data_IF_773169888879
#
_entry.id   IF_773169888879
#
_cell.length_a   1.000
_cell.length_b   1.000
_cell.length_c   1.000
_cell.angle_alpha   90.00
_cell.angle_beta   90.00
_cell.angle_gamma   90.00
#
_symmetry.space_group_name_H-M   'P 1'
#
loop_
_entity.id
_entity.type
_entity.pdbx_description
1 polymer ?
#
# COMPACT_ATOMS: atom_id res chain seq x y z
N UNK A 1 -12.17 15.34 79.74
CA UNK A 1 -11.01 15.92 78.79
C UNK A 1 -10.86 14.85 77.42
N UNK A 2 -11.49 15.98 76.63
CA UNK A 2 -11.10 15.47 75.14
C UNK A 2 -9.98 15.90 74.30
N UNK A 3 -8.96 15.16 74.14
CA UNK A 3 -7.54 15.54 73.45
C UNK A 3 -8.30 15.50 72.29
N UNK A 4 -8.03 17.43 71.58
CA UNK A 4 -8.66 17.64 70.34
C UNK A 4 -7.26 18.15 69.47
N UNK A 5 -7.19 16.61 68.88
CA UNK A 5 -5.95 16.61 67.57
C UNK A 5 -6.13 16.84 66.90
N UNK A 6 -5.00 18.39 66.34
CA UNK A 6 -5.01 19.04 65.52
C UNK A 6 -4.95 18.78 63.85
N UNK A 7 -5.56 19.46 63.04
CA UNK A 7 -5.49 18.95 61.79
C UNK A 7 -3.99 19.03 60.90
N UNK A 8 -2.96 19.82 61.64
CA UNK A 8 -1.41 18.91 61.42
C UNK A 8 -0.98 17.89 61.70
N UNK A 9 -1.79 17.27 62.92
CA UNK A 9 -0.99 16.31 63.35
C UNK A 9 -1.26 14.84 62.35
N UNK A 10 -2.65 14.97 61.75
CA UNK A 10 -3.47 14.15 60.93
C UNK A 10 -2.72 14.07 59.77
N UNK A 11 -2.35 16.00 58.87
CA UNK A 11 -1.08 15.82 57.66
C UNK A 11 0.15 15.19 58.12
N UNK A 12 0.70 15.41 59.12
CA UNK A 12 2.06 15.19 59.51
C UNK A 12 2.41 13.57 59.76
N UNK A 13 1.11 12.98 60.32
CA UNK A 13 1.01 11.46 60.08
C UNK A 13 0.57 10.58 58.94
N UNK A 14 0.42 11.45 57.87
CA UNK A 14 -0.09 10.63 56.70
C UNK A 14 0.84 10.77 55.58
N UNK A 15 1.77 11.59 55.89
CA UNK A 15 2.94 12.02 55.20
C UNK A 15 4.23 10.97 55.76
N UNK A 16 3.94 10.84 57.14
CA UNK A 16 4.74 9.47 57.96
C UNK A 16 4.61 8.28 57.58
N UNK A 17 3.43 8.05 57.69
CA UNK A 17 2.92 7.04 57.00
C UNK A 17 2.82 6.49 55.47
N UNK A 18 3.13 7.62 55.10
CA UNK A 18 3.27 7.18 53.26
C UNK A 18 5.08 6.71 53.19
N UNK A 19 5.59 7.59 53.42
CA UNK A 19 6.96 7.48 53.80
C UNK A 19 7.67 5.57 54.14
N UNK A 20 6.77 5.62 55.43
CA UNK A 20 7.23 4.21 56.50
C UNK A 20 6.64 3.55 55.57
N UNK A 21 5.05 3.35 55.85
CA UNK A 21 4.79 2.65 53.87
C UNK A 21 5.38 2.39 52.61
N UNK A 22 6.02 3.25 51.87
CA UNK A 22 6.79 3.31 51.08
C UNK A 22 7.96 2.85 51.17
N UNK A 23 9.22 2.62 52.63
CA UNK A 23 10.22 2.27 53.05
C UNK A 23 9.92 0.38 53.13
N UNK A 24 9.09 0.05 54.17
CA UNK A 24 8.39 -1.26 54.59
C UNK A 24 8.09 -1.95 53.03
N UNK A 25 7.27 -1.35 52.08
CA UNK A 25 7.07 -1.98 51.04
C UNK A 25 8.70 -1.74 49.85
N UNK A 26 9.17 -1.27 49.93
CA UNK A 26 10.51 -0.89 49.14
C UNK A 26 11.26 -2.24 50.34
N UNK A 27 11.93 -2.07 51.15
CA UNK A 27 12.76 -3.64 51.46
C UNK A 27 12.34 -4.95 51.37
N UNK A 28 10.80 -5.11 51.25
CA UNK A 28 10.31 -6.16 51.05
C UNK A 28 10.46 -6.37 49.05
N UNK A 29 9.92 -5.77 48.39
CA UNK A 29 9.48 -6.05 46.85
C UNK A 29 10.61 -5.11 46.05
N UNK A 30 11.73 -4.26 46.44
CA UNK A 30 12.55 -3.96 45.72
C UNK A 30 13.12 -4.63 44.70
N UNK A 31 13.40 -6.06 45.28
CA UNK A 31 13.85 -7.26 44.01
C UNK A 31 13.09 -7.37 43.06
N UNK A 32 11.67 -7.36 43.14
CA UNK A 32 10.56 -7.16 42.32
C UNK A 32 10.75 -5.96 41.50
N UNK A 33 10.38 -5.24 42.28
CA UNK A 33 10.57 -4.02 41.25
C UNK A 33 11.94 -3.62 40.71
N UNK A 34 12.65 -4.06 40.79
CA UNK A 34 14.36 -3.92 40.02
C UNK A 34 13.65 -4.90 38.55
N UNK A 35 13.57 -6.28 39.17
CA UNK A 35 13.32 -7.05 38.47
C UNK A 35 12.40 -6.83 37.10
N UNK A 36 11.44 -6.30 37.39
CA UNK A 36 10.29 -5.44 36.60
C UNK A 36 11.02 -4.31 36.05
N UNK A 37 11.98 -3.02 36.23
CA UNK A 37 12.56 -2.17 35.35
C UNK A 37 13.43 -2.66 34.90
N UNK A 38 14.20 -3.42 34.57
CA UNK A 38 15.03 -4.43 34.08
C UNK A 38 14.55 -4.69 33.23
N UNK A 39 13.24 -5.74 33.34
CA UNK A 39 12.70 -6.48 32.32
C UNK A 39 12.12 -5.32 31.43
N UNK A 40 11.60 -4.28 31.38
CA UNK A 40 10.80 -3.08 30.59
C UNK A 40 11.66 -2.47 30.27
N UNK A 41 13.41 -2.51 30.56
CA UNK A 41 14.37 -1.82 30.09
C UNK A 41 14.91 -2.64 29.02
N UNK A 42 15.15 -4.10 29.29
CA UNK A 42 15.05 -5.30 28.48
C UNK A 42 14.44 -5.38 27.14
N UNK A 43 13.30 -5.27 27.24
CA UNK A 43 11.95 -5.26 26.35
C UNK A 43 12.39 -3.64 25.51
N UNK A 44 12.06 -2.94 26.12
CA UNK A 44 12.49 -1.50 24.77
C UNK A 44 13.89 -1.82 24.58
N UNK A 45 14.91 -2.11 24.96
CA UNK A 45 16.40 -2.16 24.11
C UNK A 45 15.80 -3.18 22.88
N UNK A 46 15.27 -4.61 22.86
CA UNK A 46 14.66 -5.44 21.95
C UNK A 46 13.66 -5.15 20.80
N UNK A 47 12.91 -4.12 21.55
CA UNK A 47 12.21 -3.19 20.27
C UNK A 47 12.85 -2.19 19.34
N UNK A 48 13.52 -1.36 20.19
CA UNK A 48 14.72 -0.55 19.42
C UNK A 48 15.49 -0.87 18.31
N UNK A 49 15.79 -2.09 19.17
CA UNK A 49 16.86 -2.68 18.13
C UNK A 49 16.29 -3.17 17.21
N UNK A 50 15.19 -3.98 17.28
CA UNK A 50 14.42 -4.23 16.39
C UNK A 50 13.67 -3.39 14.94
N UNK A 51 13.61 -2.02 16.13
CA UNK A 51 13.39 -0.97 14.93
C UNK A 51 13.98 -0.43 14.30
N UNK A 52 15.75 -0.47 14.75
CA UNK A 52 16.69 0.00 14.17
C UNK A 52 17.16 -0.70 13.04
N UNK A 53 16.88 -2.41 13.07
CA UNK A 53 17.72 -2.96 12.22
C UNK A 53 16.18 -3.02 11.05
N UNK A 54 14.89 -2.66 11.76
CA UNK A 54 14.20 -2.19 10.33
C UNK A 54 14.33 -1.21 9.75
N UNK A 55 14.83 -0.07 9.92
CA UNK A 55 14.60 0.95 9.39
C UNK A 55 16.15 1.36 8.27
N UNK A 56 17.04 0.77 8.71
CA UNK A 56 18.51 0.45 8.08
C UNK A 56 17.88 -0.27 7.12
N UNK A 57 17.31 -1.33 7.10
CA UNK A 57 16.81 -2.06 5.63
C UNK A 57 15.76 -1.33 4.84
N UNK A 58 15.13 -0.56 5.75
CA UNK A 58 14.08 0.13 4.43
C UNK A 58 15.02 1.02 3.60
N UNK A 59 15.51 1.84 4.20
CA UNK A 59 16.48 2.65 3.54
C UNK A 59 17.29 2.08 2.44
N UNK A 60 17.77 0.77 2.63
CA UNK A 60 18.70 0.17 1.64
C UNK A 60 17.69 -0.30 0.54
N UNK A 61 16.46 -0.85 0.82
CA UNK A 61 15.46 -1.11 -0.29
C UNK A 61 14.88 0.51 -0.87
N UNK A 62 14.72 1.70 -0.32
CA UNK A 62 14.30 2.51 -0.97
C UNK A 62 15.26 2.98 -2.16
N UNK A 63 16.69 3.13 -1.64
CA UNK A 63 18.16 3.15 -2.38
C UNK A 63 18.12 2.10 -3.76
N UNK A 64 17.58 0.66 -3.25
CA UNK A 64 17.59 -0.14 -4.25
C UNK A 64 16.64 0.20 -5.34
N UNK A 65 15.36 0.45 -5.10
CA UNK A 65 14.67 0.71 -5.66
C UNK A 65 14.85 1.80 -6.54
N UNK A 66 15.05 2.93 -5.80
CA UNK A 66 15.52 4.31 -6.73
C UNK A 66 16.42 3.63 -8.28
N UNK A 67 17.52 2.93 -7.66
CA UNK A 67 18.37 2.26 -8.60
C UNK A 67 17.84 1.44 -9.76
N UNK A 68 16.78 0.67 -9.61
CA UNK A 68 16.21 -0.23 -10.34
C UNK A 68 15.32 0.74 -11.17
N UNK A 69 14.66 1.77 -10.66
CA UNK A 69 14.07 2.76 -11.40
C UNK A 69 14.66 2.79 -12.38
N UNK A 70 15.89 3.64 -12.01
CA UNK A 70 16.42 4.27 -13.20
C UNK A 70 16.76 3.53 -14.36
N UNK A 71 17.55 1.97 -13.79
CA UNK A 71 17.67 1.30 -14.97
C UNK A 71 16.45 1.11 -15.82
N UNK A 72 14.90 1.27 -15.71
CA UNK A 72 13.69 0.90 -15.96
C UNK A 72 13.13 2.07 -17.09
N UNK A 73 14.22 3.32 -16.56
CA UNK A 73 13.68 4.50 -17.31
C UNK A 73 15.26 4.73 -17.77
N UNK A 74 16.19 3.56 -18.28
CA UNK A 74 17.60 3.93 -19.13
C UNK A 74 16.82 4.05 -20.75
N UNK A 75 17.77 4.93 -21.04
CA UNK A 75 17.80 5.35 -22.55
C UNK A 75 18.17 4.52 -23.61
N UNK A 76 17.51 4.47 -24.67
CA UNK A 76 17.40 2.88 -25.65
C UNK A 76 18.65 4.03 -26.66
N UNK A 77 20.30 3.62 -26.53
CA UNK A 77 21.06 4.18 -27.46
C UNK A 77 22.01 2.79 -28.40
N UNK A 78 21.58 3.77 -29.68
CA UNK A 78 22.45 2.88 -30.87
C UNK A 78 23.89 2.07 -30.85
N UNK A 79 24.70 2.98 -30.21
CA UNK A 79 26.18 3.03 -29.65
C UNK A 79 26.89 3.58 -28.59
N UNK A 80 27.81 2.18 -27.80
CA UNK A 80 28.06 3.27 -26.36
C UNK A 80 26.94 3.40 -25.42
N UNK A 81 26.39 1.87 -25.75
CA UNK A 81 25.51 1.70 -24.40
C UNK A 81 26.87 1.31 -23.03
N UNK A 82 25.60 2.21 -22.00
CA UNK A 82 26.67 2.00 -20.61
C UNK A 82 25.85 1.08 -19.48
N UNK A 83 25.59 -0.01 -19.45
CA UNK A 83 24.21 -0.73 -18.52
C UNK A 83 24.79 -0.14 -17.00
N UNK A 84 26.07 0.04 -16.58
CA UNK A 84 26.64 -0.10 -15.48
C UNK A 84 26.55 1.32 -15.02
N UNK A 85 26.01 2.24 -15.64
CA UNK A 85 26.65 3.64 -14.95
C UNK A 85 25.73 3.61 -14.39
N UNK A 86 25.87 3.86 -12.88
CA UNK A 86 24.99 4.07 -11.32
C UNK A 86 24.20 5.44 -11.49
N UNK A 87 24.50 6.29 -12.37
CA UNK A 87 22.72 7.33 -12.55
C UNK A 87 21.96 7.45 -13.68
N UNK A 88 23.34 6.91 -14.94
CA UNK A 88 22.49 7.19 -15.93
C UNK A 88 22.39 6.56 -16.98
N UNK A 89 22.03 4.65 -16.70
CA UNK A 89 22.34 3.97 -17.31
C UNK A 89 21.85 3.78 -18.73
N UNK A 90 22.12 3.72 -19.77
CA UNK A 90 21.87 3.60 -21.20
C UNK A 90 21.95 2.13 -21.68
N UNK A 91 21.01 1.44 -22.77
CA UNK A 91 21.00 0.48 -23.26
C UNK A 91 20.62 -0.35 -24.46
N UNK A 92 21.32 -0.63 -24.99
CA UNK A 92 21.45 -1.06 -26.58
C UNK A 92 20.00 -1.81 -27.00
N UNK A 93 19.13 -2.07 -26.19
CA UNK A 93 17.70 -2.36 -26.52
C UNK A 93 16.29 -2.02 -25.35
N UNK A 94 15.71 -2.03 -25.60
CA UNK A 94 14.63 -2.08 -24.93
C UNK A 94 14.31 -3.93 -23.96
N UNK A 95 14.67 -4.70 -24.43
CA UNK A 95 15.13 -6.25 -24.10
C UNK A 95 15.90 -6.27 -22.59
N UNK A 96 17.07 -5.95 -23.06
CA UNK A 96 18.11 -5.58 -22.25
C UNK A 96 17.56 -5.01 -21.12
N UNK A 97 17.51 -3.59 -21.43
CA UNK A 97 16.69 -2.49 -19.79
C UNK A 97 15.48 -3.46 -19.20
N UNK A 98 14.57 -4.31 -19.75
CA UNK A 98 13.24 -4.31 -19.22
C UNK A 98 14.08 -5.63 -18.35
N UNK A 99 14.71 -6.82 -18.97
CA UNK A 99 15.37 -7.84 -18.01
C UNK A 99 16.18 -7.63 -17.23
N UNK A 100 17.45 -6.18 -17.26
CA UNK A 100 18.00 -6.12 -15.78
C UNK A 100 17.18 -5.39 -14.94
N UNK A 101 16.26 -4.50 -15.22
CA UNK A 101 15.27 -3.74 -14.29
C UNK A 101 14.72 -5.07 -13.91
N UNK A 102 14.09 -5.88 -14.54
CA UNK A 102 13.15 -6.99 -13.86
C UNK A 102 13.89 -7.80 -12.83
N UNK A 103 14.85 -8.01 -12.98
CA UNK A 103 15.73 -9.08 -11.76
C UNK A 103 16.27 -7.95 -10.53
N UNK A 104 16.57 -6.83 -11.26
CA UNK A 104 16.73 -5.92 -9.57
C UNK A 104 15.20 -5.54 -9.10
N UNK A 105 14.22 -5.47 -9.34
CA UNK A 105 13.17 -5.47 -8.79
C UNK A 105 12.89 -6.96 -8.39
N UNK A 106 13.31 -7.75 -8.83
CA UNK A 106 12.72 -9.27 -8.41
C UNK A 106 14.04 -9.61 -7.12
N UNK A 107 14.71 -8.88 -7.29
CA UNK A 107 15.80 -8.73 -5.95
C UNK A 107 15.41 -8.39 -4.82
N UNK A 108 14.53 -7.02 -4.61
CA UNK A 108 14.22 -5.89 -3.44
C UNK A 108 13.16 -7.14 -3.49
N UNK A 109 12.16 -7.50 -4.09
CA UNK A 109 11.30 -8.63 -3.24
C UNK A 109 11.32 -9.35 -2.74
N UNK A 110 12.98 -10.48 -3.24
CA UNK A 110 13.54 -11.52 -2.41
C UNK A 110 14.36 -10.68 -0.71
N UNK A 111 14.69 -9.71 -1.09
CA UNK A 111 15.45 -9.29 0.05
C UNK A 111 14.34 -8.77 1.02
N UNK A 112 13.29 -7.87 0.79
CA UNK A 112 12.29 -6.94 1.87
C UNK A 112 11.35 -7.36 1.92
N UNK A 113 10.74 -8.25 1.39
CA UNK A 113 9.53 -8.89 1.79
C UNK A 113 8.11 -7.86 1.71
N UNK A 114 7.15 -7.32 2.33
CA UNK A 114 6.09 -6.85 2.02
C UNK A 114 6.31 -4.98 2.21
N UNK A 115 7.62 -4.82 2.77
CA UNK A 115 8.35 -3.74 2.80
C UNK A 115 7.52 -2.41 1.39
N UNK A 116 7.35 -1.12 1.36
CA UNK A 116 6.96 -0.37 0.71
C UNK A 116 7.74 -0.27 -0.91
N UNK A 117 9.20 -0.27 -0.79
CA UNK A 117 10.01 -0.17 -2.09
C UNK A 117 9.52 -1.80 -2.59
N UNK A 118 9.25 -2.83 -1.31
CA UNK A 118 9.14 -4.15 -2.11
C UNK A 118 7.71 -4.07 -2.87
N UNK A 119 6.49 -3.65 -2.03
CA UNK A 119 5.27 -3.80 -2.90
C UNK A 119 5.18 -2.84 -4.16
N UNK A 120 6.17 -1.60 -4.37
CA UNK A 120 6.64 -1.02 -5.34
C UNK A 120 7.19 -1.38 -6.86
N UNK A 121 8.25 -2.37 -5.82
CA UNK A 121 8.87 -3.44 -7.03
C UNK A 121 7.87 -4.35 -7.29
N UNK A 122 7.05 -4.83 -6.87
CA UNK A 122 5.85 -6.00 -6.84
C UNK A 122 5.10 -5.33 -8.13
N UNK A 123 4.20 -4.45 -8.00
CA UNK A 123 3.67 -3.02 -8.78
C UNK A 123 4.47 -2.91 -10.17
N UNK A 124 5.38 -2.98 -10.34
CA UNK A 124 6.59 -3.17 -11.72
C UNK A 124 6.47 -4.01 -12.54
N UNK A 125 6.87 -5.28 -11.48
CA UNK A 125 7.09 -6.63 -11.60
C UNK A 125 5.29 -6.83 -12.51
N UNK A 126 4.44 -6.41 -11.86
CA UNK A 126 3.51 -7.07 -12.00
C UNK A 126 2.80 -6.32 -13.91
N UNK A 127 3.19 -5.18 -13.69
CA UNK A 127 3.48 -4.33 -15.05
C UNK A 127 3.85 -4.79 -15.98
N UNK A 128 5.23 -5.15 -15.92
CA UNK A 128 5.80 -6.08 -16.67
C UNK A 128 5.57 -7.02 -17.08
N UNK A 129 5.03 -7.93 -16.77
CA UNK A 129 4.46 -9.37 -16.50
C UNK A 129 3.55 -9.13 -17.49
N UNK A 130 2.49 -7.91 -17.04
CA UNK A 130 1.41 -7.62 -18.41
C UNK A 130 1.46 -7.58 -19.87
N UNK A 131 2.86 -6.44 -19.54
CA UNK A 131 3.15 -6.09 -20.68
C UNK A 131 3.52 -7.03 -22.33
N UNK A 132 4.12 -8.36 -21.48
CA UNK A 132 4.76 -9.02 -21.91
C UNK A 132 3.99 -10.45 -22.14
N UNK A 133 2.80 -10.29 -21.92
CA UNK A 133 1.65 -11.27 -21.67
C UNK A 133 1.72 -12.75 -20.28
N UNK A 134 2.46 -12.36 -20.04
CA UNK A 134 2.72 -13.24 -18.58
C UNK A 134 1.35 -12.71 -17.53
N UNK A 135 -0.10 -13.16 -18.10
CA UNK A 135 -0.85 -12.91 -16.80
C UNK A 135 -0.87 -13.17 -15.86
N UNK A 136 -0.46 -14.24 -15.26
CA UNK A 136 -0.28 -15.18 -14.24
C UNK A 136 0.36 -14.39 -13.36
N UNK A 137 1.56 -14.37 -14.19
CA UNK A 137 2.54 -13.74 -12.90
C UNK A 137 2.22 -12.37 -12.87
N UNK A 138 1.84 -11.30 -13.82
CA UNK A 138 0.96 -10.17 -13.53
C UNK A 138 0.32 -10.69 -12.35
N UNK A 139 -1.12 -10.82 -12.41
CA UNK A 139 -2.02 -11.24 -11.11
C UNK A 139 -1.56 -11.22 -10.03
N UNK A 140 -0.68 -13.03 -10.05
CA UNK A 140 0.46 -13.37 -8.74
C UNK A 140 0.94 -11.84 -7.86
N UNK A 141 1.42 -11.18 -8.88
CA UNK A 141 2.08 -10.07 -8.25
C UNK A 141 1.18 -8.37 -7.60
N UNK A 142 0.39 -8.62 -8.94
CA UNK A 142 -0.75 -7.34 -8.18
C UNK A 142 -1.56 -7.86 -6.89
N UNK A 143 -2.03 -8.89 -6.96
CA UNK A 143 -2.63 -9.45 -5.85
C UNK A 143 -2.07 -9.50 -4.61
N UNK A 144 -0.65 -9.49 -4.58
CA UNK A 144 -0.17 -9.36 -3.51
C UNK A 144 0.09 -8.18 -3.05
N UNK A 145 0.25 -7.20 -3.84
CA UNK A 145 0.11 -5.88 -3.69
C UNK A 145 -0.98 -5.11 -2.95
N UNK A 146 -2.31 -6.02 -3.41
CA UNK A 146 -3.58 -5.47 -2.85
C UNK A 146 -3.38 -5.65 -1.53
N UNK A 147 -3.48 -7.25 -1.42
CA UNK A 147 -3.27 -7.46 0.15
C UNK A 147 -2.53 -7.07 0.63
N UNK A 148 -1.41 -6.67 0.85
CA UNK A 148 -0.55 -6.03 1.87
C UNK A 148 -1.04 -4.48 2.40
N UNK A 149 -1.56 -4.02 1.21
CA UNK A 149 -1.93 -2.28 1.46
C UNK A 149 -3.01 -2.11 1.30
N UNK A 150 -3.76 -2.10 2.65
CA UNK A 150 -5.63 -1.29 3.14
C UNK A 150 -4.99 0.07 2.53
N UNK A 151 -6.23 0.29 1.62
CA UNK A 151 -6.45 1.86 1.20
C UNK A 151 -4.72 2.46 0.94
N UNK A 152 -3.73 2.29 -0.13
CA UNK A 152 -2.61 2.77 -0.25
C UNK A 152 -2.90 2.93 -2.14
N UNK A 153 -2.31 3.87 -2.42
CA UNK A 153 -1.96 4.72 -3.93
C UNK A 153 -1.54 2.84 -4.90
N UNK A 154 -0.72 2.16 -4.53
CA UNK A 154 0.13 1.27 -4.30
C UNK A 154 -1.03 0.47 -4.73
N UNK A 155 -1.95 -0.28 -3.75
CA UNK A 155 -3.10 -0.90 -4.11
C UNK A 155 -4.01 -0.72 -5.03
N UNK A 156 -4.59 0.84 -4.94
CA UNK A 156 -5.38 1.00 -5.83
C UNK A 156 -5.13 0.69 -7.47
N UNK A 157 -3.60 1.34 -8.17
CA UNK A 157 -2.96 0.89 -8.95
C UNK A 157 -2.81 -1.15 -9.46
N UNK A 158 -2.69 -1.45 -8.56
CA UNK A 158 -2.52 -3.25 -8.07
C UNK A 158 -4.06 -3.50 -8.72
N UNK A 159 -5.67 -2.79 -7.95
CA UNK A 159 -6.27 -3.02 -8.12
C UNK A 159 -7.06 -2.71 -9.41
N UNK A 160 -6.73 -1.98 -9.76
CA UNK A 160 -6.88 -1.39 -11.52
C UNK A 160 -6.38 -2.18 -12.44
N UNK A 161 -5.39 -2.66 -12.15
CA UNK A 161 -4.52 -3.92 -12.66
C UNK A 161 -5.12 -5.09 -12.68
N UNK A 162 -5.45 -5.70 -12.02
CA UNK A 162 -6.22 -6.83 -11.83
C UNK A 162 -7.84 -7.25 -12.39
N UNK A 163 -8.24 -5.52 -12.46
CA UNK A 163 -9.17 -5.21 -13.45
C UNK A 163 -9.16 -5.61 -14.83
N UNK A 164 -8.67 -5.02 -14.94
CA UNK A 164 -7.63 -5.06 -16.47
C UNK A 164 -7.77 -6.54 -16.51
N UNK A 165 -6.99 -7.46 -16.04
CA UNK A 165 -6.65 -8.99 -16.23
C UNK A 165 -7.94 -9.72 -16.50
N UNK A 166 -8.59 -9.27 -15.58
CA UNK A 166 -10.51 -9.82 -15.54
C UNK A 166 -10.93 -9.31 -16.28
N UNK A 167 -11.17 -8.09 -17.00
CA UNK A 167 -11.76 -8.07 -18.50
C UNK A 167 -11.22 -8.57 -19.79
N UNK A 168 -9.68 -8.67 -19.51
CA UNK A 168 -8.70 -9.65 -20.56
C UNK A 168 -9.15 -11.14 -20.87
N UNK A 169 -9.32 -11.92 -19.44
CA UNK A 169 -9.30 -12.94 -19.64
C UNK A 169 -11.15 -13.85 -19.37
N UNK A 170 -12.05 -12.78 -19.39
CA UNK A 170 -13.34 -12.84 -19.82
C UNK A 170 -13.99 -13.29 -18.33
N UNK A 171 -13.30 -12.49 -17.24
CA UNK A 171 -13.87 -12.20 -15.75
C UNK A 171 -14.94 -11.21 -15.99
N UNK A 172 -15.41 -10.64 -17.21
CA UNK A 172 -16.52 -9.53 -16.94
C UNK A 172 -17.67 -9.57 -15.61
N UNK A 173 -18.25 -10.77 -15.78
CA UNK A 173 -19.33 -10.91 -14.95
C UNK A 173 -18.57 -10.47 -13.46
N UNK A 174 -18.23 -11.57 -13.27
CA UNK A 174 -17.40 -11.91 -12.04
C UNK A 174 -16.79 -9.99 -11.34
N UNK A 175 -16.37 -9.91 -11.86
CA UNK A 175 -16.00 -8.27 -12.22
C UNK A 175 -16.92 -7.25 -11.69
N UNK A 176 -17.84 -7.35 -12.73
CA UNK A 176 -18.73 -5.84 -12.55
C UNK A 176 -19.61 -6.59 -11.09
N UNK A 177 -19.84 -7.91 -10.64
CA UNK A 177 -20.57 -8.65 -9.14
C UNK A 177 -19.69 -7.65 -8.43
N UNK A 178 -17.98 -7.49 -8.23
CA UNK A 178 -17.00 -7.03 -7.51
C UNK A 178 -17.00 -5.53 -7.46
N UNK A 179 -17.24 -5.04 -8.48
CA UNK A 179 -17.28 -3.41 -8.33
C UNK A 179 -18.55 -3.18 -8.20
N UNK A 180 -19.62 -3.79 -8.07
CA UNK A 180 -21.36 -3.44 -7.59
C UNK A 180 -21.60 -3.18 -5.91
N UNK A 181 -20.41 -4.65 -5.57
CA UNK A 181 -20.00 -4.64 -4.19
C UNK A 181 -19.73 -3.36 -3.19
N UNK A 182 -18.64 -3.34 -4.29
CA UNK A 182 -17.33 -2.51 -3.11
C UNK A 182 -18.16 -1.05 -3.52
N UNK A 183 -18.46 -0.74 -4.88
CA UNK A 183 -19.31 0.94 -4.81
C UNK A 183 -20.36 1.01 -3.36
N UNK A 184 -21.41 -0.39 -3.50
CA UNK A 184 -22.18 -0.28 -2.65
C UNK A 184 -21.85 -0.08 -0.71
N UNK A 185 -21.11 -1.13 -0.81
CA UNK A 185 -20.43 -0.68 0.67
C UNK A 185 -19.19 0.02 1.11
N UNK A 186 -18.92 0.90 0.09
CA UNK A 186 -17.97 1.79 0.00
C UNK A 186 -16.80 2.04 0.98
N UNK A 187 -16.12 0.24 0.28
CA UNK A 187 -14.75 -0.60 1.06
C UNK A 187 -13.97 -0.67 -0.36
N UNK A 188 -12.38 -0.66 0.01
CA UNK A 188 -11.56 -0.86 -0.77
C UNK A 188 -10.57 0.12 -0.89
N UNK A 189 -9.78 0.46 -1.95
CA UNK A 189 -8.62 1.25 -2.49
C UNK A 189 -8.80 2.01 -3.55
N UNK A 190 -10.09 2.04 -3.79
CA UNK A 190 -10.40 2.45 -5.11
C UNK A 190 -11.85 3.37 -4.60
N UNK A 191 -11.47 5.01 -5.11
CA UNK A 191 -12.68 5.98 -4.91
C UNK A 191 -14.04 5.64 -5.58
N UNK A 192 -15.01 5.77 -5.40
CA UNK A 192 -16.08 5.56 -6.02
C UNK A 192 -16.52 5.93 -7.61
N UNK A 193 -15.71 7.17 -7.80
CA UNK A 193 -15.72 7.64 -9.02
C UNK A 193 -14.98 6.87 -10.19
N UNK A 194 -13.69 6.15 -9.35
CA UNK A 194 -13.19 5.49 -10.33
C UNK A 194 -13.33 3.91 -10.50
N UNK A 195 -14.63 3.27 -9.37
CA UNK A 195 -15.53 1.99 -9.21
C UNK A 195 -16.38 2.49 -10.69
N UNK A 196 -17.00 3.56 -10.77
CA UNK A 196 -17.71 3.92 -11.57
C UNK A 196 -17.29 3.29 -13.05
N UNK A 197 -15.87 4.28 -12.72
CA UNK A 197 -15.79 4.17 -14.43
C UNK A 197 -14.99 2.79 -15.04
N UNK A 198 -14.86 2.01 -13.97
CA UNK A 198 -14.25 0.79 -14.00
C UNK A 198 -15.45 -0.52 -14.52
N UNK A 199 -16.31 0.10 -13.94
CA UNK A 199 -17.54 -0.62 -13.92
C UNK A 199 -18.47 -0.41 -14.99
N UNK A 200 -17.99 0.75 -15.96
CA UNK A 200 -18.79 0.96 -17.05
C UNK A 200 -17.30 0.43 -18.06
N UNK A 201 -16.69 0.82 -17.92
CA UNK A 201 -15.79 0.02 -18.67
C UNK A 201 -15.90 -1.98 -18.92
N UNK A 202 -16.24 -2.12 -17.93
CA UNK A 202 -16.37 -3.72 -17.88
C UNK A 202 -17.69 -4.27 -18.02
N UNK A 203 -19.19 -3.40 -18.13
CA UNK A 203 -20.39 -3.41 -18.97
C UNK A 203 -19.86 -3.44 -20.13
N UNK A 204 -19.19 -2.23 -21.04
CA UNK A 204 -19.32 -1.95 -22.33
C UNK A 204 -18.49 -4.06 -22.66
N UNK A 205 -17.47 -4.33 -21.97
CA UNK A 205 -16.83 -5.55 -22.63
C UNK A 205 -17.64 -6.67 -22.47
N UNK A 206 -18.59 -6.81 -21.25
CA UNK A 206 -19.47 -7.64 -20.80
C UNK A 206 -20.73 -7.67 -21.94
N UNK A 207 -20.97 -6.46 -23.05
CA UNK A 207 -21.88 -6.45 -23.77
C UNK A 207 -23.06 -5.94 -23.44
N UNK A 208 -23.07 -5.33 -22.41
CA UNK A 208 -23.75 -4.57 -21.55
C UNK A 208 -24.15 -2.98 -21.70
N UNK A 209 -24.16 -2.67 -22.75
CA UNK A 209 -23.73 -1.21 -23.35
C UNK A 209 -24.99 0.09 -23.17
N UNK A 210 -26.21 -0.65 -22.59
CA UNK A 210 -27.36 -0.25 -21.97
C UNK A 210 -27.36 -0.02 -20.58
N UNK A 211 -26.56 -0.93 -19.47
CA UNK A 211 -26.27 -0.22 -18.12
C UNK A 211 -24.34 -0.24 -17.87
N UNK A 212 -23.71 0.28 -18.91
CA UNK A 212 -22.59 1.18 -19.26
C UNK A 212 -22.74 2.23 -19.22
N UNK A 213 -23.78 2.77 -20.07
CA UNK A 213 -24.08 4.51 -20.43
C UNK A 213 -24.93 4.87 -18.81
N UNK A 214 -25.97 4.01 -18.09
CA UNK A 214 -26.50 4.30 -17.13
C UNK A 214 -24.88 4.39 -16.47
N UNK A 215 -24.18 3.68 -16.18
CA UNK A 215 -23.03 3.62 -15.15
C UNK A 215 -22.04 5.23 -15.41
N UNK A 216 -21.78 5.30 -16.56
CA UNK A 216 -21.04 6.60 -17.62
C UNK A 216 -22.04 7.70 -16.94
N UNK A 217 -23.48 8.04 -16.85
CA UNK A 217 -24.08 9.08 -16.47
C UNK A 217 -24.62 9.13 -15.40
N UNK A 218 -23.92 8.35 -14.44
CA UNK A 218 -24.16 8.24 -13.01
C UNK A 218 -22.89 9.00 -12.58
N UNK A 219 -21.55 8.48 -13.39
CA UNK A 219 -20.54 9.08 -12.67
C UNK A 219 -20.00 10.64 -13.17
N UNK A 220 -20.56 11.14 -14.34
CA UNK A 220 -21.07 12.64 -14.65
C UNK A 220 -21.88 13.09 -14.12
N UNK A 221 -22.99 12.76 -13.43
CA UNK A 221 -23.49 13.31 -12.60
C UNK A 221 -23.11 13.40 -10.86
N UNK A 222 -22.73 12.62 -10.64
CA UNK A 222 -21.88 12.51 -9.35
C UNK A 222 -21.16 13.16 -8.78
N UNK A 223 -20.04 12.81 -10.01
CA UNK A 223 -18.33 13.07 -10.08
C UNK A 223 -18.27 13.89 -11.18
N UNK A 224 -18.21 15.31 -11.11
CA UNK A 224 -18.52 16.05 -12.49
C UNK A 224 -17.31 16.69 -12.42
N UNK A 225 -16.38 16.52 -11.54
CA UNK A 225 -15.06 17.08 -11.14
C UNK A 225 -13.90 16.09 -11.50
N UNK A 226 -14.04 14.37 -11.34
CA UNK A 226 -13.31 13.24 -11.85
C UNK A 226 -12.00 13.84 -13.28
N UNK A 227 -11.68 13.03 -13.08
CA UNK A 227 -10.59 12.92 -13.98
C UNK A 227 -11.05 12.11 -15.40
N UNK A 228 -12.66 11.14 -15.22
CA UNK A 228 -12.97 10.06 -15.67
C UNK A 228 -14.06 10.77 -16.25
N UNK A 229 -14.27 12.45 -16.08
CA UNK A 229 -15.78 12.39 -16.90
C UNK A 229 -15.25 12.72 -18.01
N UNK A 230 -14.52 13.06 -18.71
CA UNK A 230 -14.26 13.27 -20.19
C UNK A 230 -14.06 12.06 -20.94
N UNK A 231 -13.83 11.13 -20.54
CA UNK A 231 -14.06 9.87 -20.80
C UNK A 231 -15.38 9.60 -20.79
N UNK A 232 -16.66 9.54 -19.90
CA UNK A 232 -17.67 9.29 -19.73
C UNK A 232 -18.69 10.07 -20.79
N UNK A 233 -18.23 11.11 -20.56
CA UNK A 233 -19.08 12.19 -21.62
C UNK A 233 -18.65 11.96 -22.95
N UNK A 234 -17.29 11.41 -23.49
CA UNK A 234 -17.54 10.78 -25.05
C UNK A 234 -17.88 9.62 -25.38
N UNK A 235 -18.22 8.23 -24.27
CA UNK A 235 -18.57 7.35 -24.38
C UNK A 235 -20.02 7.25 -24.47
N UNK A 236 -20.71 8.14 -23.95
CA UNK A 236 -22.22 8.50 -23.88
C UNK A 236 -22.52 8.97 -25.15
N UNK A 237 -21.74 10.24 -26.00
CA UNK A 237 -22.05 10.75 -27.12
C UNK A 237 -22.03 9.86 -28.06
N UNK A 238 -20.97 8.64 -28.08
CA UNK A 238 -20.53 7.62 -29.01
C UNK A 238 -21.92 6.68 -29.17
N UNK A 239 -22.50 6.35 -27.76
CA UNK A 239 -23.49 5.49 -28.35
C UNK A 239 -24.64 6.26 -29.00
N UNK A 240 -25.52 7.80 -28.31
CA UNK A 240 -26.12 8.59 -28.60
C UNK A 240 -26.08 8.68 -30.24
N UNK A 241 -24.57 8.68 -30.95
CA UNK A 241 -24.91 8.63 -32.22
C UNK A 241 -24.86 7.55 -33.54
N UNK A 242 -25.30 6.72 -32.65
CA UNK A 242 -25.12 5.01 -33.24
C UNK A 242 -26.25 4.64 -33.23
N UNK A 243 -27.12 5.53 -32.21
CA UNK A 243 -28.99 5.24 -32.23
C UNK A 243 -29.70 6.04 -33.35
N UNK A 244 -29.07 6.98 -33.77
CA UNK A 244 -29.72 7.77 -35.08
C UNK A 244 -29.12 6.73 -36.58
#
# INVERSE_FOLDING_TARGET
MAHDLSREDLKRNELGEAVEAGMSFAETHLRLMLGIVVGVVATAVVVWAAWAWRSSRIEAASEALGAAQRVAAGEIVASGAKPDDARNPTFASARERDEKAGALFTAIVEAHGDSGPALASRLRLAEMAFATGDRAAARQHYERVVAAGDDSALAATASLGLAALDRAEGHAAELITRLQNDLANGRGPLPADVLLAELARTQEVAGQPADARTTWRRLVDEHPQSAWTAEARERLAATDAGTR
#
